data_IF_892276352042
#
_entry.id   IF_892276352042
#
_cell.length_a   1.000
_cell.length_b   1.000
_cell.length_c   1.000
_cell.angle_alpha   90.00
_cell.angle_beta   90.00
_cell.angle_gamma   90.00
#
_symmetry.space_group_name_H-M   'P 1'
#
loop_
_entity.id
_entity.type
_entity.pdbx_description
1 polymer ?
#
# COMPACT_ATOMS: atom_id res chain seq x y z
N UNK A 1 44.70 -8.67 29.03
CA UNK A 1 43.76 -8.20 28.20
C UNK A 1 43.74 -8.43 27.02
N UNK A 2 44.51 -8.09 26.09
CA UNK A 2 44.85 -7.46 24.43
C UNK A 2 44.62 -9.09 23.77
N UNK A 3 44.82 -10.18 24.47
CA UNK A 3 44.56 -11.81 23.72
C UNK A 3 43.26 -11.89 24.15
N UNK A 4 42.77 -11.37 25.32
CA UNK A 4 41.44 -11.77 25.39
C UNK A 4 40.61 -10.91 24.21
N UNK A 5 40.69 -9.78 24.45
CA UNK A 5 40.04 -8.65 22.99
C UNK A 5 39.97 -9.56 21.43
N UNK A 6 41.56 -10.45 21.44
CA UNK A 6 41.47 -10.98 20.10
C UNK A 6 40.78 -11.98 19.81
N UNK A 7 40.73 -12.50 20.79
CA UNK A 7 39.42 -14.17 21.03
C UNK A 7 38.35 -13.42 20.50
N UNK A 8 37.71 -12.39 21.60
CA UNK A 8 36.38 -11.97 21.97
C UNK A 8 36.01 -10.91 20.27
N UNK A 9 36.95 -10.44 19.36
CA UNK A 9 37.34 -10.02 18.19
C UNK A 9 36.77 -11.26 17.17
N UNK A 10 38.05 -12.16 17.28
CA UNK A 10 37.62 -13.26 16.34
C UNK A 10 36.59 -14.24 16.15
N UNK A 11 35.88 -14.24 17.21
CA UNK A 11 34.73 -14.84 17.53
C UNK A 11 33.43 -14.23 17.20
N UNK A 12 33.76 -12.25 17.00
CA UNK A 12 32.55 -12.17 15.91
C UNK A 12 32.56 -12.46 14.63
N UNK A 13 33.21 -12.74 13.27
CA UNK A 13 33.98 -13.29 12.53
C UNK A 13 32.62 -14.42 11.99
N UNK A 14 32.85 -15.82 13.36
CA UNK A 14 32.52 -16.74 12.65
C UNK A 14 31.09 -16.81 12.86
N UNK A 15 30.32 -15.76 13.13
CA UNK A 15 28.65 -15.35 12.84
C UNK A 15 27.90 -15.31 11.44
N UNK A 16 29.12 -15.58 10.33
CA UNK A 16 28.22 -15.54 9.12
C UNK A 16 27.52 -16.56 8.52
N UNK A 17 26.84 -17.69 9.12
CA UNK A 17 26.44 -18.97 8.94
C UNK A 17 24.73 -18.27 8.58
N UNK A 18 24.59 -18.76 6.87
CA UNK A 18 22.99 -18.38 6.65
C UNK A 18 22.78 -19.90 6.88
N UNK A 19 21.46 -20.05 7.15
CA UNK A 19 20.86 -21.33 7.32
C UNK A 19 19.53 -20.98 6.54
N UNK A 20 19.78 -22.07 5.16
CA UNK A 20 18.76 -22.18 4.39
C UNK A 20 17.77 -23.43 4.02
N UNK A 21 16.72 -23.25 4.11
CA UNK A 21 15.67 -24.40 4.39
C UNK A 21 14.38 -24.27 3.21
N UNK A 22 14.65 -25.22 2.46
CA UNK A 22 13.21 -25.13 1.46
C UNK A 22 12.42 -26.22 1.25
N UNK A 23 11.02 -26.14 1.20
CA UNK A 23 10.11 -26.87 0.55
C UNK A 23 9.87 -26.56 -0.74
N UNK A 24 9.81 -28.04 -1.61
CA UNK A 24 8.92 -27.64 -2.92
C UNK A 24 7.75 -28.78 -2.97
N UNK A 25 6.56 -28.41 -3.72
CA UNK A 25 5.68 -28.71 -3.97
C UNK A 25 5.45 -28.60 -5.29
N UNK A 26 5.27 -29.62 -5.89
CA UNK A 26 4.66 -29.75 -7.51
C UNK A 26 3.43 -30.15 -7.43
N UNK A 27 2.30 -29.04 -8.31
CA UNK A 27 1.12 -29.53 -7.73
C UNK A 27 0.55 -29.10 -9.35
N UNK A 28 0.51 -29.91 -10.59
CA UNK A 28 -0.35 -29.25 -11.53
C UNK A 28 -1.05 -30.93 -11.90
N UNK A 29 -2.50 -30.80 -12.36
CA UNK A 29 -3.02 -31.77 -12.60
C UNK A 29 -2.23 -32.28 -14.36
N UNK A 30 -2.48 -33.67 -14.13
CA UNK A 30 -1.49 -34.47 -15.55
C UNK A 30 -2.11 -33.58 -17.13
N UNK A 31 -3.46 -33.13 -17.46
CA UNK A 31 -4.03 -32.61 -18.14
C UNK A 31 -4.08 -31.13 -18.92
N UNK A 32 -2.55 -30.46 -17.95
CA UNK A 32 -2.18 -28.82 -18.52
C UNK A 32 -0.77 -29.31 -19.17
N UNK A 33 -1.41 -28.84 -20.68
CA UNK A 33 -0.61 -28.58 -21.75
C UNK A 33 0.57 -27.09 -21.32
N UNK A 34 1.17 -27.77 -20.29
CA UNK A 34 1.98 -26.09 -19.74
C UNK A 34 3.39 -25.41 -20.73
N UNK A 35 2.94 -24.34 -20.91
CA UNK A 35 4.24 -23.46 -21.36
C UNK A 35 4.44 -22.61 -20.49
N UNK A 36 5.48 -22.59 -19.40
CA UNK A 36 6.25 -21.54 -18.34
C UNK A 36 6.55 -20.48 -19.23
N UNK A 37 5.47 -19.21 -18.52
CA UNK A 37 5.94 -18.08 -19.10
C UNK A 37 6.49 -17.29 -18.52
N UNK A 38 6.40 -17.70 -17.21
CA UNK A 38 7.27 -16.76 -16.03
C UNK A 38 7.69 -17.23 -14.42
N UNK A 39 8.38 -16.63 -13.64
CA UNK A 39 8.60 -16.95 -12.61
C UNK A 39 7.86 -15.67 -11.87
N UNK A 40 7.31 -16.48 -10.55
CA UNK A 40 7.14 -15.12 -9.92
C UNK A 40 7.81 -15.36 -8.23
N UNK A 41 7.94 -14.70 -7.79
CA UNK A 41 8.73 -14.57 -6.25
C UNK A 41 8.06 -13.67 -5.42
N UNK A 42 7.60 -13.82 -4.33
CA UNK A 42 7.38 -13.04 -3.21
C UNK A 42 8.09 -12.58 -1.91
N UNK A 43 8.18 -12.10 -1.26
CA UNK A 43 9.31 -12.11 0.41
C UNK A 43 8.58 -11.63 0.88
N UNK A 44 8.53 -12.40 2.48
CA UNK A 44 8.68 -11.72 3.57
C UNK A 44 10.06 -11.64 4.58
N UNK A 45 9.68 -10.56 5.52
CA UNK A 45 10.82 -11.09 6.74
C UNK A 45 10.22 -10.38 8.01
N UNK A 46 11.22 -11.07 9.04
CA UNK A 46 11.01 -10.70 10.70
C UNK A 46 12.08 -10.29 11.13
N UNK A 47 12.65 -9.21 11.67
CA UNK A 47 13.42 -8.78 13.02
C UNK A 47 12.76 -9.36 14.01
N UNK A 48 14.23 -10.40 14.61
CA UNK A 48 13.94 -10.60 16.21
C UNK A 48 15.62 -9.87 17.20
N UNK A 49 14.78 -9.39 18.42
CA UNK A 49 16.28 -8.61 18.69
C UNK A 49 16.17 -9.54 20.23
N UNK A 50 17.33 -10.01 20.37
CA UNK A 50 17.51 -10.90 21.71
C UNK A 50 16.46 -11.96 21.91
N UNK A 51 15.98 -12.28 20.41
CA UNK A 51 15.08 -13.69 20.37
C UNK A 51 13.63 -13.19 20.91
N UNK A 52 13.10 -11.57 20.81
CA UNK A 52 12.14 -10.58 21.25
C UNK A 52 11.75 -10.10 20.08
N UNK A 53 10.86 -10.07 19.12
CA UNK A 53 10.65 -9.21 18.03
C UNK A 53 9.55 -9.37 17.34
N UNK A 54 9.47 -9.31 16.10
CA UNK A 54 8.57 -9.74 14.96
C UNK A 54 6.79 -9.97 15.16
N UNK A 55 6.27 -9.48 16.07
CA UNK A 55 5.07 -9.67 16.57
C UNK A 55 3.45 -10.01 16.09
N UNK A 56 3.76 -10.07 14.63
CA UNK A 56 3.27 -10.54 13.96
C UNK A 56 3.24 -11.89 13.03
N UNK A 57 4.69 -12.49 12.96
CA UNK A 57 5.12 -13.67 12.13
C UNK A 57 4.85 -15.01 12.61
N UNK A 58 3.57 -15.05 12.89
CA UNK A 58 2.44 -16.11 12.72
C UNK A 58 2.97 -16.87 11.42
N UNK A 59 2.64 -16.15 10.62
CA UNK A 59 2.15 -16.14 9.01
C UNK A 59 3.47 -15.64 8.04
N UNK A 60 4.68 -15.40 8.30
CA UNK A 60 5.58 -14.98 7.08
C UNK A 60 5.24 -15.67 5.52
N UNK A 61 4.99 -17.48 5.70
CA UNK A 61 5.16 -17.54 4.73
C UNK A 61 3.94 -17.04 3.86
N UNK A 62 2.71 -16.67 4.93
CA UNK A 62 1.21 -16.15 4.14
C UNK A 62 1.74 -14.93 3.72
N UNK A 63 2.40 -14.44 4.43
CA UNK A 63 2.71 -12.89 3.91
C UNK A 63 3.36 -12.72 2.43
N UNK A 64 4.58 -13.63 2.67
CA UNK A 64 5.52 -13.78 1.34
C UNK A 64 4.42 -14.15 0.39
N UNK A 65 3.81 -15.52 0.86
CA UNK A 65 2.52 -15.86 -0.64
C UNK A 65 1.46 -14.86 -1.18
N UNK A 66 1.25 -13.75 0.17
CA UNK A 66 0.58 -12.51 -0.55
C UNK A 66 1.32 -11.61 -1.38
N UNK A 67 2.47 -11.39 -0.99
CA UNK A 67 3.29 -10.88 -2.07
C UNK A 67 3.42 -11.17 -3.08
N UNK A 68 3.88 -11.95 -3.23
CA UNK A 68 3.69 -12.94 -4.36
C UNK A 68 2.63 -13.22 -5.59
N UNK A 69 1.40 -12.98 -4.53
CA UNK A 69 0.33 -13.11 -5.73
C UNK A 69 -0.03 -11.23 -5.50
N UNK A 70 0.54 -10.69 -4.83
CA UNK A 70 -0.48 -9.12 -5.16
C UNK A 70 0.73 -8.21 -6.09
N UNK A 71 1.91 -8.97 -6.14
CA UNK A 71 3.27 -8.67 -7.58
C UNK A 71 2.99 -9.05 -8.71
N UNK A 72 2.12 -10.88 -9.07
CA UNK A 72 2.32 -11.28 -9.86
C UNK A 72 1.02 -11.64 -10.45
N UNK A 73 -0.15 -10.68 -10.27
CA UNK A 73 -1.54 -11.21 -10.70
C UNK A 73 -1.42 -12.04 -11.90
N UNK A 74 -2.33 -13.02 -11.64
CA UNK A 74 -2.31 -13.72 -13.25
C UNK A 74 -3.46 -13.61 -14.29
N UNK A 75 -3.24 -14.18 -15.75
CA UNK A 75 -4.20 -13.57 -16.49
C UNK A 75 -4.77 -14.64 -16.53
N UNK A 76 -6.04 -14.77 -17.29
CA UNK A 76 -7.11 -15.65 -17.75
C UNK A 76 -6.53 -16.42 -18.28
N UNK A 77 -6.47 -18.27 -17.80
CA UNK A 77 -5.77 -19.31 -18.41
C UNK A 77 -4.49 -19.57 -17.26
N UNK A 78 -3.65 -18.49 -16.97
CA UNK A 78 -2.69 -18.83 -16.22
C UNK A 78 -2.60 -19.29 -14.48
N UNK A 79 -1.55 -20.09 -14.45
CA UNK A 79 -1.85 -20.74 -13.16
C UNK A 79 0.04 -20.51 -12.33
N UNK A 80 -0.62 -21.09 -11.02
CA UNK A 80 0.84 -20.95 -10.05
C UNK A 80 1.05 -22.64 -10.17
N UNK A 81 2.56 -23.33 -10.59
CA UNK A 81 3.09 -24.13 -10.56
C UNK A 81 4.17 -23.91 -9.90
N UNK A 82 4.52 -25.17 -9.29
CA UNK A 82 6.01 -25.51 -8.65
C UNK A 82 5.95 -24.93 -7.70
N UNK A 83 5.38 -24.47 -6.33
CA UNK A 83 5.70 -23.55 -5.53
C UNK A 83 6.32 -23.56 -4.39
N UNK A 84 7.59 -23.16 -4.52
CA UNK A 84 8.87 -23.37 -2.92
C UNK A 84 9.05 -22.14 -2.48
N UNK A 85 9.14 -22.83 -0.84
CA UNK A 85 9.22 -22.01 -0.02
C UNK A 85 10.40 -22.34 0.49
N UNK A 86 11.00 -20.90 0.54
CA UNK A 86 12.52 -20.95 0.79
C UNK A 86 12.92 -20.26 2.17
N UNK A 87 13.10 -20.24 3.01
CA UNK A 87 13.52 -19.67 4.57
C UNK A 87 15.44 -19.55 4.55
N UNK A 88 15.62 -17.93 4.86
CA UNK A 88 16.68 -17.45 5.26
C UNK A 88 16.62 -17.02 6.50
N UNK A 89 18.03 -17.51 7.31
CA UNK A 89 17.89 -16.82 8.72
C UNK A 89 19.11 -16.58 8.78
N UNK A 90 19.35 -14.91 8.85
CA UNK A 90 20.68 -14.70 9.30
C UNK A 90 20.72 -13.85 10.52
N UNK A 91 21.73 -15.40 11.32
CA UNK A 91 22.08 -14.77 13.18
C UNK A 91 23.08 -13.81 12.90
N UNK A 92 22.78 -12.12 13.12
CA UNK A 92 23.59 -11.82 13.81
C UNK A 92 23.87 -11.04 15.21
N UNK A 93 25.25 -11.88 16.26
CA UNK A 93 25.48 -11.68 17.75
C UNK A 93 23.95 -11.50 18.33
N UNK A 94 22.72 -10.56 18.46
CA UNK A 94 21.51 -9.90 19.46
C UNK A 94 20.30 -10.15 18.16
N UNK A 95 20.39 -10.07 16.79
CA UNK A 95 19.76 -9.50 15.80
C UNK A 95 19.66 -10.76 15.17
N UNK A 96 18.37 -11.53 14.98
CA UNK A 96 17.88 -12.28 13.98
C UNK A 96 17.62 -11.89 12.99
N UNK A 97 17.57 -11.97 11.94
CA UNK A 97 16.77 -11.62 10.56
C UNK A 97 16.08 -12.77 10.38
N UNK A 98 15.27 -13.10 9.77
CA UNK A 98 14.42 -14.29 8.65
C UNK A 98 13.61 -13.98 8.29
N UNK A 99 14.04 -14.50 6.98
CA UNK A 99 13.42 -13.94 5.61
C UNK A 99 13.07 -15.39 5.05
N UNK A 100 11.52 -14.81 4.40
CA UNK A 100 10.86 -16.59 3.73
C UNK A 100 10.95 -15.72 2.43
N UNK A 101 11.26 -16.29 1.30
CA UNK A 101 10.81 -16.70 0.32
C UNK A 101 9.86 -17.40 -0.35
N UNK A 102 8.61 -17.23 -0.88
CA UNK A 102 8.27 -18.30 -2.18
C UNK A 102 8.06 -17.73 -3.54
N UNK A 103 8.43 -18.90 -3.99
CA UNK A 103 9.12 -19.15 -5.74
C UNK A 103 7.66 -19.43 -6.30
N UNK A 104 7.24 -19.31 -7.46
CA UNK A 104 6.33 -20.03 -8.16
C UNK A 104 6.31 -20.17 -9.32
N UNK A 105 6.22 -21.24 -10.65
CA UNK A 105 6.21 -20.72 -11.74
C UNK A 105 4.94 -20.33 -12.35
N UNK A 106 4.87 -19.66 -13.25
CA UNK A 106 3.16 -18.81 -13.94
C UNK A 106 3.48 -19.77 -15.41
N UNK A 107 2.39 -20.68 -15.14
CA UNK A 107 2.07 -21.44 -16.46
C UNK A 107 0.82 -21.14 -17.24
N UNK A 108 0.84 -20.89 -18.50
CA UNK A 108 -0.53 -20.29 -19.19
C UNK A 108 -0.85 -22.32 -19.60
N UNK A 109 -2.52 -22.36 -19.67
CA UNK A 109 -2.90 -23.55 -20.55
C UNK A 109 -3.97 -22.48 -21.41
N UNK A 110 -3.09 -22.86 -23.31
CA UNK A 110 -4.19 -21.85 -24.30
C UNK A 110 -5.73 -22.41 -24.19
N UNK A 111 -5.94 -23.56 -23.50
CA UNK A 111 -7.30 -24.51 -23.85
C UNK A 111 -8.09 -23.69 -23.02
N UNK A 112 -7.68 -23.72 -21.54
CA UNK A 112 -8.61 -22.91 -20.10
C UNK A 112 -9.40 -21.27 -20.72
N UNK A 113 -9.65 -20.98 -21.32
CA UNK A 113 -10.80 -20.10 -21.29
C UNK A 113 -11.69 -19.56 -20.18
N UNK A 114 -11.47 -19.74 -19.25
CA UNK A 114 -12.38 -20.03 -17.91
C UNK A 114 -11.61 -19.17 -16.77
N UNK A 115 -11.77 -18.28 -16.10
CA UNK A 115 -11.53 -17.58 -15.10
C UNK A 115 -11.80 -18.60 -13.76
N UNK A 116 -12.32 -19.91 -13.68
CA UNK A 116 -12.69 -20.67 -12.51
C UNK A 116 -11.41 -20.73 -11.46
N UNK A 117 -10.00 -21.08 -11.46
CA UNK A 117 -8.51 -21.27 -11.12
C UNK A 117 -8.42 -19.76 -10.18
N UNK A 118 -8.80 -18.74 -10.77
CA UNK A 118 -8.45 -17.54 -10.42
C UNK A 118 -9.35 -16.74 -9.23
N UNK A 119 -10.49 -17.62 -9.30
CA UNK A 119 -11.40 -16.69 -8.17
C UNK A 119 -10.55 -17.55 -7.08
N UNK A 120 -9.58 -18.34 -6.76
CA UNK A 120 -9.69 -19.01 -5.53
C UNK A 120 -8.23 -17.53 -5.05
N UNK A 121 -7.33 -17.20 -5.86
CA UNK A 121 -6.91 -16.32 -5.96
C UNK A 121 -7.00 -15.24 -5.68
N UNK A 122 -8.14 -14.48 -5.83
CA UNK A 122 -8.45 -12.99 -5.39
C UNK A 122 -8.95 -13.04 -3.78
N UNK A 123 -8.40 -11.97 -3.55
CA UNK A 123 -9.17 -12.05 -1.84
C UNK A 123 -10.38 -11.92 -1.82
N UNK A 124 -10.93 -13.06 -0.92
CA UNK A 124 -12.55 -12.70 -0.98
C UNK A 124 -13.12 -12.02 -0.89
N UNK A 125 -13.58 -11.13 -2.15
CA UNK A 125 -14.43 -10.19 -2.52
C UNK A 125 -15.46 -10.50 -1.64
N UNK A 126 -15.61 -10.65 -0.24
CA UNK A 126 -16.50 -10.80 0.85
C UNK A 126 -17.23 -9.71 0.42
N UNK A 127 -18.63 -9.69 -0.55
CA UNK A 127 -18.96 -8.03 -0.51
C UNK A 127 -19.66 -7.53 0.89
N UNK A 128 -19.01 -8.49 2.34
CA UNK A 128 -18.86 -7.82 3.48
C UNK A 128 -17.55 -7.81 3.81
N UNK A 129 -16.42 -8.34 3.23
CA UNK A 129 -15.50 -7.54 3.48
C UNK A 129 -14.64 -6.56 2.82
N UNK A 130 -15.33 -5.69 1.84
CA UNK A 130 -15.30 -4.58 1.26
C UNK A 130 -16.19 -3.48 2.07
N UNK A 131 -17.38 -4.45 3.10
CA UNK A 131 -17.73 -3.45 3.75
C UNK A 131 -17.07 -3.52 5.42
N UNK A 132 -16.37 -4.42 5.58
CA UNK A 132 -15.59 -4.42 6.36
C UNK A 132 -14.53 -3.60 6.74
N UNK A 133 -14.03 -2.76 5.43
CA UNK A 133 -13.02 -1.89 5.49
C UNK A 133 -13.57 -0.62 4.97
N UNK A 134 -15.06 -0.59 4.85
CA UNK A 134 -15.55 0.63 4.34
C UNK A 134 -16.18 0.52 5.18
N UNK A 135 -16.87 0.39 6.10
CA UNK A 135 -17.20 0.49 7.82
C UNK A 135 -16.05 1.23 8.28
N UNK A 136 -14.86 1.10 8.07
CA UNK A 136 -13.50 1.62 8.87
C UNK A 136 -13.17 2.89 8.34
N UNK A 137 -13.56 3.25 6.63
CA UNK A 137 -12.98 4.56 5.97
C UNK A 137 -11.85 4.02 5.06
N UNK A 138 -11.60 2.82 5.28
CA UNK A 138 -10.27 2.45 4.33
C UNK A 138 -10.66 1.70 3.49
N UNK A 139 -10.44 2.12 2.24
CA UNK A 139 -11.01 1.93 1.03
C UNK A 139 -9.59 1.28 -0.29
N UNK A 140 -8.40 1.20 -0.01
CA UNK A 140 -7.16 1.18 -0.49
C UNK A 140 -6.75 -0.47 0.07
N UNK A 141 -5.66 -0.97 -0.70
CA UNK A 141 -5.21 -2.58 -0.54
C UNK A 141 -3.36 -2.14 -0.96
N UNK A 142 -2.64 -3.06 -0.59
CA UNK A 142 -1.31 -2.42 -1.07
C UNK A 142 -1.46 -3.34 -2.50
N UNK A 143 -0.30 -2.68 -3.38
CA UNK A 143 -0.15 -2.68 -4.36
C UNK A 143 -1.04 -1.54 -5.32
N UNK A 144 -2.05 -1.39 -4.69
CA UNK A 144 -2.84 -0.27 -5.07
C UNK A 144 -2.39 0.38 -5.92
N UNK A 145 -2.76 1.34 -6.99
CA UNK A 145 -1.95 2.44 -7.75
C UNK A 145 -2.93 3.38 -7.55
N UNK A 146 -2.00 4.95 -6.92
CA UNK A 146 -2.96 5.89 -6.05
C UNK A 146 -2.65 6.89 -7.04
N UNK A 147 -3.05 7.94 -7.13
CA UNK A 147 -2.93 9.65 -7.28
C UNK A 147 -2.64 10.25 -6.07
N UNK A 148 -1.56 10.91 -6.30
CA UNK A 148 -1.23 12.12 -4.56
C UNK A 148 -1.37 13.52 -5.38
N UNK A 149 -2.28 14.24 -4.66
CA UNK A 149 -2.64 15.79 -5.28
C UNK A 149 -1.56 16.66 -4.73
N UNK A 150 -0.57 16.82 -5.33
CA UNK A 150 0.34 17.85 -4.15
C UNK A 150 0.34 19.72 -5.30
N UNK A 151 -0.40 20.43 -4.80
CA UNK A 151 -0.43 22.26 -4.94
C UNK A 151 -0.81 22.23 -6.63
N UNK A 152 -0.45 21.57 -7.53
CA UNK A 152 0.00 21.57 -9.05
C UNK A 152 0.13 20.50 -9.69
N UNK A 153 0.75 19.38 -8.76
CA UNK A 153 1.43 18.31 -9.56
C UNK A 153 0.54 17.28 -9.29
N UNK A 154 -0.19 16.00 -9.78
CA UNK A 154 -0.77 14.87 -9.50
C UNK A 154 0.96 14.00 -9.66
N UNK A 155 1.12 13.27 -8.55
CA UNK A 155 2.21 11.76 -8.85
C UNK A 155 1.55 10.80 -8.50
N UNK A 156 1.74 10.23 -9.20
CA UNK A 156 1.68 8.20 -9.07
C UNK A 156 2.43 7.74 -8.42
N UNK A 157 1.72 6.61 -6.84
CA UNK A 157 2.35 5.87 -6.44
C UNK A 157 2.05 4.73 -6.33
N UNK A 158 2.00 3.48 -5.70
CA UNK A 158 1.66 2.66 -5.36
C UNK A 158 2.09 2.32 -3.69
N UNK A 159 0.60 1.87 -3.23
CA UNK A 159 0.67 1.53 -1.76
C UNK A 159 1.56 0.44 -1.50
N UNK A 160 2.40 0.81 -0.73
CA UNK A 160 3.21 -0.65 -0.09
C UNK A 160 2.58 -1.30 1.25
N UNK A 161 1.67 -0.41 2.34
CA UNK A 161 0.87 -0.96 3.10
C UNK A 161 0.02 0.01 4.09
N UNK A 162 -1.01 -0.41 4.51
CA UNK A 162 -1.69 0.24 5.66
C UNK A 162 -1.05 0.62 6.95
N UNK A 163 -0.79 1.67 7.49
CA UNK A 163 -0.02 1.93 8.61
C UNK A 163 -1.17 2.10 9.71
N UNK A 164 -2.29 2.22 9.34
CA UNK A 164 -3.26 2.51 10.07
C UNK A 164 -4.64 2.97 9.66
N UNK A 165 -5.92 3.40 10.28
CA UNK A 165 -7.26 4.30 9.73
C UNK A 165 -7.23 5.22 8.39
N UNK A 166 -6.32 5.85 9.34
CA UNK A 166 -5.40 7.46 8.36
C UNK A 166 -4.40 7.61 7.74
N UNK A 167 -3.60 6.40 7.86
CA UNK A 167 -2.09 6.56 7.31
C UNK A 167 -2.02 5.46 6.46
N UNK A 168 -1.09 5.40 5.39
CA UNK A 168 -0.40 4.61 4.34
C UNK A 168 1.14 4.81 3.88
N UNK A 169 1.42 3.76 4.01
CA UNK A 169 2.99 4.26 3.46
C UNK A 169 2.89 3.88 1.62
N UNK A 170 3.72 4.87 1.26
CA UNK A 170 3.15 4.65 -0.39
C UNK A 170 4.61 4.47 -0.95
N UNK A 171 5.10 4.50 -1.83
CA UNK A 171 5.89 4.14 -2.84
C UNK A 171 6.08 4.48 -4.31
N UNK A 172 6.75 5.65 -4.56
CA UNK A 172 7.20 6.05 -6.07
C UNK A 172 8.21 6.56 -6.81
N UNK A 173 8.84 6.46 -8.42
CA UNK A 173 10.22 7.14 -8.07
C UNK A 173 10.82 8.27 -8.02
N UNK A 174 9.47 9.03 -7.52
CA UNK A 174 9.91 10.48 -7.23
C UNK A 174 10.26 10.68 -6.43
N UNK A 175 9.87 9.86 -4.98
CA UNK A 175 10.05 9.95 -3.67
C UNK A 175 10.30 8.97 -2.83
N UNK A 176 10.54 7.89 -3.54
CA UNK A 176 10.71 6.79 -2.55
C UNK A 176 9.51 6.24 -1.69
N UNK A 177 9.82 5.86 -0.65
CA UNK A 177 9.05 5.46 0.18
C UNK A 177 8.21 7.10 1.44
N UNK A 178 6.98 6.96 1.33
CA UNK A 178 6.70 8.04 2.20
C UNK A 178 5.51 7.42 2.98
N UNK A 179 4.80 8.55 4.12
CA UNK A 179 4.09 8.02 4.89
C UNK A 179 2.97 9.04 4.32
N UNK A 180 1.88 9.00 4.16
CA UNK A 180 0.38 10.13 3.72
C UNK A 180 -0.48 9.85 4.39
N UNK A 181 -1.34 10.54 4.93
CA UNK A 181 -2.81 10.44 5.02
C UNK A 181 -3.51 10.03 3.78
N UNK A 182 -4.65 8.92 4.10
CA UNK A 182 -5.19 8.29 3.10
C UNK A 182 -6.39 9.37 2.52
N UNK A 183 -6.96 10.31 2.99
CA UNK A 183 -7.58 11.25 2.67
C UNK A 183 -6.94 11.90 1.19
N UNK A 184 -5.63 12.17 0.97
CA UNK A 184 -4.73 12.73 -0.19
C UNK A 184 -4.63 12.01 -1.55
N UNK A 185 -5.53 10.34 -0.91
CA UNK A 185 -5.16 9.50 -2.38
C UNK A 185 -6.61 9.55 -2.63
N UNK A 186 -6.46 9.11 -4.26
CA UNK A 186 -7.26 8.62 -5.40
C UNK A 186 -6.59 7.63 -6.56
N UNK A 187 -7.96 6.41 -6.04
CA UNK A 187 -7.66 5.30 -6.48
C UNK A 187 -7.53 5.58 -8.19
N UNK A 188 -6.88 4.89 -8.69
CA UNK A 188 -6.99 5.30 -10.44
C UNK A 188 -7.45 3.95 -11.64
N UNK A 189 -7.95 2.84 -10.29
CA UNK A 189 -7.95 1.56 -10.85
C UNK A 189 -9.59 1.79 -11.14
N UNK A 190 -10.20 1.13 -12.09
CA UNK A 190 -11.11 1.28 -13.33
C UNK A 190 -12.26 0.87 -12.66
N UNK A 191 -11.77 -0.24 -11.65
CA UNK A 191 -13.13 -1.63 -11.49
C UNK A 191 -13.67 -1.01 -10.18
N UNK A 192 -12.82 -0.47 -9.47
CA UNK A 192 -13.20 0.58 -7.90
C UNK A 192 -14.42 0.93 -8.05
N UNK A 193 -15.74 0.72 -7.91
CA UNK A 193 -17.13 1.25 -7.09
C UNK A 193 -16.97 1.83 -5.87
N UNK A 194 -17.66 3.16 -5.44
CA UNK A 194 -17.91 3.19 -4.29
C UNK A 194 -19.46 3.10 -4.10
N UNK A 195 -19.70 1.97 -3.35
CA UNK A 195 -21.61 2.38 -3.14
C UNK A 195 -21.90 3.76 -2.62
N UNK A 196 -23.10 4.12 -3.67
CA UNK A 196 -23.38 5.47 -3.65
C UNK A 196 -22.70 6.38 -4.78
N UNK A 197 -21.79 6.28 -5.88
CA UNK A 197 -20.74 6.90 -6.62
C UNK A 197 -21.33 6.72 -7.95
N UNK A 198 -21.70 7.04 -8.87
CA UNK A 198 -22.07 6.52 -10.34
C UNK A 198 -20.96 6.68 -10.83
N UNK A 199 -20.24 6.93 -10.39
CA UNK A 199 -18.96 7.69 -11.26
C UNK A 199 -17.56 6.29 -11.47
N UNK A 200 -17.25 6.51 -12.62
CA UNK A 200 -15.95 5.44 -12.59
C UNK A 200 -14.48 5.98 -13.28
N UNK A 201 -13.33 5.74 -13.20
CA UNK A 201 -12.39 6.15 -13.38
C UNK A 201 -12.13 6.04 -14.64
N UNK A 202 -11.55 6.69 -15.60
CA UNK A 202 -11.97 7.21 -17.53
C UNK A 202 -13.44 8.16 -17.84
N UNK A 203 -14.00 8.10 -17.21
CA UNK A 203 -15.50 8.21 -17.32
C UNK A 203 -14.81 10.46 -17.53
N UNK A 204 -15.86 10.89 -18.52
CA UNK A 204 -15.59 12.01 -18.67
C UNK A 204 -17.04 12.77 -18.31
N UNK A 205 -16.73 13.94 -17.18
CA UNK A 205 -17.89 14.23 -16.64
C UNK A 205 -17.91 16.14 -16.84
N UNK A 206 -19.03 16.91 -16.90
CA UNK A 206 -19.11 17.95 -16.89
C UNK A 206 -18.44 18.80 -15.83
N UNK A 207 -17.77 19.64 -15.60
CA UNK A 207 -16.60 20.58 -14.61
C UNK A 207 -16.86 22.04 -14.68
N UNK A 208 -17.06 22.93 -14.02
CA UNK A 208 -16.88 24.12 -13.76
C UNK A 208 -15.16 24.44 -13.63
N UNK A 209 -14.30 25.34 -14.35
CA UNK A 209 -13.21 25.60 -13.71
C UNK A 209 -12.94 27.34 -14.43
N UNK A 210 -12.98 28.13 -13.25
CA UNK A 210 -12.74 29.39 -13.12
C UNK A 210 -13.65 30.19 -14.03
N UNK A 211 -15.44 29.62 -13.72
CA UNK A 211 -16.10 29.94 -14.18
C UNK A 211 -16.70 29.93 -15.97
N UNK A 212 -16.13 28.74 -16.39
CA UNK A 212 -16.18 28.62 -17.86
C UNK A 212 -16.25 26.73 -17.06
N UNK A 213 -17.46 26.30 -18.14
CA UNK A 213 -18.12 25.05 -18.52
C UNK A 213 -16.95 24.55 -19.38
N UNK A 214 -16.56 23.55 -18.66
CA UNK A 214 -15.35 22.13 -19.29
C UNK A 214 -15.80 20.69 -19.39
N UNK A 215 -14.97 20.17 -19.81
CA UNK A 215 -15.67 18.52 -20.13
C UNK A 215 -14.24 18.04 -19.28
N UNK A 216 -14.39 17.18 -18.51
CA UNK A 216 -13.32 16.48 -17.96
C UNK A 216 -13.11 15.35 -17.70
N UNK A 217 -11.92 14.65 -17.21
CA UNK A 217 -11.96 12.62 -17.04
C UNK A 217 -11.64 13.01 -15.77
N UNK A 218 -12.60 11.53 -15.06
CA UNK A 218 -12.50 11.18 -13.84
C UNK A 218 -10.88 10.74 -13.87
N UNK A 219 -9.79 11.08 -13.42
CA UNK A 219 -8.31 10.49 -13.44
C UNK A 219 -8.29 9.83 -12.08
N UNK A 220 -9.28 9.83 -11.37
CA UNK A 220 -8.79 8.83 -9.56
C UNK A 220 -10.17 9.17 -8.90
N UNK A 221 -10.62 8.47 -7.79
CA UNK A 221 -12.50 8.43 -7.05
C UNK A 221 -11.43 8.28 -5.38
N UNK A 222 -11.87 8.36 -4.79
CA UNK A 222 -11.90 8.18 -2.92
C UNK A 222 -13.46 8.38 -2.64
N UNK A 223 -13.38 7.58 -1.67
CA UNK A 223 -14.94 8.01 -1.01
C UNK A 223 -15.65 9.48 -0.29
N UNK A 224 -14.89 10.25 -0.86
CA UNK A 224 -15.18 11.79 -0.91
C UNK A 224 -15.38 12.63 -2.05
N UNK A 225 -14.14 12.69 -3.02
CA UNK A 225 -13.68 13.02 -3.95
C UNK A 225 -13.86 12.33 -4.95
N UNK A 226 -13.49 13.38 -5.95
CA UNK A 226 -13.41 13.11 -8.19
C UNK A 226 -11.93 13.65 -8.11
N UNK A 227 -10.94 13.13 -8.30
CA UNK A 227 -9.79 13.99 -9.30
C UNK A 227 -10.21 13.84 -10.77
N UNK A 228 -10.59 15.00 -11.22
CA UNK A 228 -10.86 15.09 -12.26
C UNK A 228 -9.78 16.06 -13.38
N UNK A 229 -9.08 15.30 -13.82
CA UNK A 229 -8.16 15.92 -15.44
C UNK A 229 -9.00 16.54 -16.30
N UNK A 230 -8.55 17.45 -16.30
CA UNK A 230 -8.91 18.21 -17.95
C UNK A 230 -7.41 18.48 -18.88
N UNK A 231 -7.33 19.18 -19.76
CA UNK A 231 -6.35 19.19 -20.83
C UNK A 231 -5.04 19.77 -20.25
N UNK A 232 -5.26 21.01 -19.12
CA UNK A 232 -4.46 22.00 -18.26
C UNK A 232 -4.02 21.56 -17.03
N UNK A 233 -5.20 20.83 -16.34
CA UNK A 233 -4.88 20.87 -15.21
C UNK A 233 -6.20 19.61 -14.36
N UNK A 234 -5.34 19.55 -12.98
CA UNK A 234 -6.54 18.51 -11.99
C UNK A 234 -7.46 19.54 -11.03
N UNK A 235 -8.26 18.71 -11.16
CA UNK A 235 -10.01 19.41 -10.15
C UNK A 235 -10.01 18.49 -8.97
N UNK A 236 -10.44 18.73 -8.23
CA UNK A 236 -10.68 18.00 -6.81
C UNK A 236 -12.52 18.06 -6.38
N UNK A 237 -13.20 17.76 -6.88
CA UNK A 237 -14.23 18.18 -7.03
C UNK A 237 -15.07 17.05 -5.65
N UNK A 238 -16.02 17.63 -5.02
CA UNK A 238 -16.82 16.59 -3.89
C UNK A 238 -17.97 16.07 -4.79
N UNK A 239 -17.88 14.31 -4.33
CA UNK A 239 -19.12 13.28 -5.03
C UNK A 239 -20.59 13.87 -4.57
N UNK A 240 -20.40 14.59 -2.77
CA UNK A 240 -21.49 14.62 -2.18
C UNK A 240 -22.24 15.61 -2.51
N UNK A 241 -21.07 16.76 -2.86
CA UNK A 241 -21.83 18.39 -2.96
C UNK A 241 -22.24 18.63 -4.15
N UNK A 242 -23.27 19.67 -4.28
CA UNK A 242 -23.72 20.52 -5.48
C UNK A 242 -22.79 21.42 -5.21
N UNK A 243 -21.45 21.53 -6.17
CA UNK A 243 -20.08 23.10 -6.44
C UNK A 243 -20.07 23.09 -5.30
N UNK A 244 -18.64 22.53 -4.74
CA UNK A 244 -17.66 23.51 -4.06
C UNK A 244 -16.58 23.42 -4.67
N UNK A 245 -16.07 24.99 -5.15
CA UNK A 245 -14.60 24.77 -5.68
C UNK A 245 -13.58 24.55 -4.45
N UNK A 246 -12.95 23.87 -4.25
CA UNK A 246 -12.14 23.67 -3.04
C UNK A 246 -10.80 24.17 -3.51
N UNK A 247 -10.49 25.78 -3.75
CA UNK A 247 -9.58 26.26 -4.06
C UNK A 247 -8.20 26.12 -2.24
N UNK A 248 -8.62 26.08 -1.44
CA UNK A 248 -7.83 25.82 -0.16
C UNK A 248 -7.92 25.23 0.88
N UNK A 249 -8.42 24.05 0.55
CA UNK A 249 -7.95 22.64 1.61
C UNK A 249 -6.92 22.57 2.10
N UNK A 250 -6.13 23.80 2.32
CA UNK A 250 -4.62 23.73 2.83
C UNK A 250 -4.95 24.89 4.09
N UNK A 251 -5.95 25.55 3.60
CA UNK A 251 -6.51 26.73 5.15
C UNK A 251 -7.20 26.27 6.57
N UNK A 252 -7.83 25.25 6.21
CA UNK A 252 -8.01 25.02 7.62
C UNK A 252 -7.60 23.74 8.38
N UNK A 253 -6.43 23.47 7.86
CA UNK A 253 -5.41 22.34 8.21
C UNK A 253 -4.67 23.20 9.34
N UNK A 254 -4.47 24.86 9.34
CA UNK A 254 -3.44 25.44 10.45
C UNK A 254 -4.26 26.44 11.12
N UNK A 255 -5.86 26.91 11.22
CA UNK A 255 -6.47 27.33 11.75
C UNK A 255 -6.54 27.19 13.23
N UNK A 256 -6.82 25.56 13.51
CA UNK A 256 -7.40 25.43 14.97
C UNK A 256 -6.55 25.07 15.61
N UNK A 257 -4.78 25.67 15.78
CA UNK A 257 -4.12 25.58 16.76
C UNK A 257 -3.16 26.67 16.79
N UNK A 258 -4.21 27.71 17.69
CA UNK A 258 -3.58 28.75 18.53
C UNK A 258 -4.19 29.91 18.53
N UNK A 259 -5.52 29.46 20.06
CA UNK A 259 -6.19 30.61 20.51
C UNK A 259 -5.99 30.39 22.23
N UNK A 260 -4.58 30.26 22.70
CA UNK A 260 -4.65 30.55 23.95
C UNK A 260 -4.73 32.20 24.72
N UNK A 261 -5.35 32.47 25.81
CA UNK A 261 -5.74 33.46 26.00
C UNK A 261 -4.38 34.47 25.90
N UNK A 262 -4.67 35.63 25.70
CA UNK A 262 -3.56 36.81 26.26
C UNK A 262 -4.18 37.34 27.57
N UNK A 263 -3.03 37.21 28.15
CA UNK A 263 -3.24 37.32 29.69
C UNK A 263 -1.65 38.62 29.39
N UNK A 264 -1.57 40.12 29.59
CA UNK A 264 -1.32 40.94 29.92
C UNK A 264 -2.00 42.26 29.43
N UNK A 265 -1.46 43.75 31.07
CA UNK A 265 -0.93 43.98 32.07
C UNK A 265 -1.85 44.77 32.69
N UNK A 266 -2.22 44.55 34.05
CA UNK A 266 -2.09 45.51 35.07
C UNK A 266 -1.26 46.35 35.79
N UNK A 267 -0.68 47.12 35.30
CA UNK A 267 0.28 48.09 36.11
C UNK A 267 -0.92 48.42 37.37
N UNK A 268 -0.85 48.63 38.46
CA UNK A 268 -0.53 49.43 39.87
C UNK A 268 0.26 50.55 40.29
N UNK A 269 -0.39 51.39 40.12
CA UNK A 269 0.44 52.50 40.66
C UNK A 269 0.55 52.74 42.39
N UNK A 270 1.30 53.30 43.10
CA UNK A 270 1.56 53.26 44.45
C UNK A 270 0.43 53.72 45.09
N UNK A 271 0.32 53.88 46.31
CA UNK A 271 -0.45 54.74 47.17
C UNK A 271 0.17 54.60 48.30
N UNK A 272 0.08 55.92 49.33
CA UNK A 272 1.03 56.10 50.34
C UNK A 272 0.64 55.77 51.63
N UNK A 273 1.26 55.70 52.89
CA UNK A 273 1.03 56.30 53.84
C UNK A 273 2.27 55.50 54.98
#
# INVERSE_FOLDING_TARGET
MRRVAAYLFGLLFLNSCAFHSGMMTANLPDNFDQEIIAQAEGRASAVYIFGIGGLDHKYLVTDAKKNLYSNYPLEKGQAYANLVVDRRLFPFLLVNVNQIFVTADIVADPSLKNDSLQHFFEPPINEKGLQIFSKEGIWIKANDEVAIVKSKKNEVGRIVRVLGRKKVMVTSPAFGEKKYKLRKFFLKDQNVRFKDVDYFVGQSVPAEYKGDDVTATVSGINHKYLLLQTDSTFLVRSIHATNELLEDAESEVNSKGSSGPSVEPRLRSPQPK
#
